data_IF_080025451933
#
_entry.id   IF_080025451933
#
_cell.length_a   1.000
_cell.length_b   1.000
_cell.length_c   1.000
_cell.angle_alpha   90.00
_cell.angle_beta   90.00
_cell.angle_gamma   90.00
#
_symmetry.space_group_name_H-M   'P 1'
#
loop_
_entity.id
_entity.type
_entity.pdbx_description
1 polymer ?
#
# COMPACT_ATOMS: atom_id res chain seq x y z
N UNK A 1 -14.68 14.31 4.04
CA UNK A 1 -14.30 12.73 4.54
C UNK A 1 -14.96 12.71 5.78
N UNK A 2 -15.15 13.80 6.84
CA UNK A 2 -15.55 13.63 8.28
C UNK A 2 -16.72 13.51 8.47
N UNK A 3 -17.98 13.90 7.65
CA UNK A 3 -19.60 13.63 7.85
C UNK A 3 -19.51 11.99 8.26
N UNK A 4 -18.67 11.00 7.50
CA UNK A 4 -19.09 9.53 7.45
C UNK A 4 -18.42 9.46 9.15
N UNK A 5 -17.22 9.85 9.16
CA UNK A 5 -16.65 9.51 10.66
C UNK A 5 -17.70 9.92 11.78
N UNK A 6 -18.10 10.90 11.73
CA UNK A 6 -19.17 11.45 12.63
C UNK A 6 -20.25 10.52 12.78
N UNK A 7 -20.81 10.22 11.87
CA UNK A 7 -22.42 9.59 11.43
C UNK A 7 -21.90 7.88 11.75
N UNK A 8 -20.73 7.33 11.69
CA UNK A 8 -20.13 6.01 11.95
C UNK A 8 -19.89 6.05 13.57
N UNK A 9 -19.45 7.02 13.92
CA UNK A 9 -19.06 7.15 15.72
C UNK A 9 -20.32 7.01 16.51
N UNK A 10 -21.53 8.00 15.52
CA UNK A 10 -22.66 8.11 16.36
C UNK A 10 -23.80 6.67 16.36
N UNK A 11 -23.34 6.18 15.36
CA UNK A 11 -23.94 4.64 14.51
C UNK A 11 -23.22 3.13 15.85
N UNK A 12 -22.42 3.43 16.36
CA UNK A 12 -21.38 2.75 17.19
C UNK A 12 -22.19 2.46 18.80
N UNK A 13 -22.71 3.50 19.23
CA UNK A 13 -23.28 3.66 20.27
C UNK A 13 -24.81 2.51 20.71
N UNK A 14 -25.57 2.52 19.59
CA UNK A 14 -26.80 2.14 19.54
C UNK A 14 -26.71 0.38 20.33
N UNK A 15 -25.92 -0.36 20.49
CA UNK A 15 -25.63 -2.18 21.10
C UNK A 15 -25.65 -1.89 22.25
N UNK A 16 -25.93 -1.80 22.76
CA UNK A 16 -25.16 -1.60 24.52
C UNK A 16 -26.72 -1.70 24.92
N UNK A 17 -28.26 -1.16 25.25
CA UNK A 17 -29.34 -1.37 25.44
C UNK A 17 -29.79 -1.79 25.68
N UNK A 18 -29.97 -3.54 26.20
CA UNK A 18 -30.67 -4.41 26.39
C UNK A 18 -31.24 -4.21 28.04
N UNK A 19 -31.80 -3.28 28.17
CA UNK A 19 -32.58 -3.13 29.39
C UNK A 19 -34.03 -4.42 29.58
N UNK A 20 -33.74 -4.89 30.98
CA UNK A 20 -34.47 -6.14 30.35
C UNK A 20 -36.11 -6.23 30.87
N UNK A 21 -36.14 -4.65 31.73
CA UNK A 21 -38.21 -4.44 31.70
C UNK A 21 -38.53 -3.27 30.73
N UNK A 22 -37.58 -2.74 29.60
CA UNK A 22 -38.61 -2.21 29.01
C UNK A 22 -39.03 -2.47 28.35
N UNK A 23 -40.74 -2.38 27.85
CA UNK A 23 -41.03 -2.57 26.80
C UNK A 23 -40.48 -2.11 24.99
N UNK A 24 -39.11 -2.82 24.73
CA UNK A 24 -38.92 -2.90 23.07
C UNK A 24 -39.82 -2.87 22.08
N UNK A 25 -40.48 -2.01 21.94
CA UNK A 25 -41.03 -1.83 20.27
C UNK A 25 -40.53 -2.30 19.42
N UNK A 26 -39.33 -2.59 19.31
CA UNK A 26 -38.57 -3.18 17.94
C UNK A 26 -38.16 -4.41 18.46
N UNK A 27 -39.18 -5.71 18.74
CA UNK A 27 -38.63 -7.06 19.14
C UNK A 27 -38.09 -7.54 17.69
N UNK A 28 -36.79 -7.74 18.00
CA UNK A 28 -36.34 -8.67 16.41
C UNK A 28 -36.70 -9.74 16.38
N UNK A 29 -37.68 -10.29 14.71
CA UNK A 29 -38.43 -11.29 14.70
C UNK A 29 -37.50 -12.58 14.78
N UNK A 30 -36.33 -12.48 14.52
CA UNK A 30 -35.49 -13.35 14.71
C UNK A 30 -34.33 -13.09 15.74
N UNK A 31 -34.30 -14.14 16.30
CA UNK A 31 -32.90 -13.93 17.34
C UNK A 31 -31.93 -14.09 16.58
N UNK A 32 -30.55 -13.25 17.06
CA UNK A 32 -28.97 -13.62 16.54
C UNK A 32 -28.72 -13.91 17.42
N UNK A 33 -27.15 -14.97 17.57
CA UNK A 33 -27.22 -16.02 16.39
C UNK A 33 -28.07 -16.79 16.19
N UNK A 34 -27.99 -17.45 14.96
CA UNK A 34 -28.48 -18.66 14.75
C UNK A 34 -28.04 -19.15 15.60
N UNK A 35 -28.76 -20.60 15.82
CA UNK A 35 -28.02 -22.18 16.20
C UNK A 35 -27.94 -23.35 15.55
N UNK A 36 -26.62 -22.74 14.94
CA UNK A 36 -25.72 -23.83 14.05
C UNK A 36 -25.66 -25.40 14.05
N UNK A 37 -26.16 -25.68 15.28
CA UNK A 37 -26.11 -26.93 15.47
C UNK A 37 -27.96 -27.30 15.27
N UNK A 38 -28.42 -26.43 14.73
CA UNK A 38 -29.85 -27.21 14.30
C UNK A 38 -30.16 -26.46 12.74
N UNK A 39 -29.10 -25.97 12.06
CA UNK A 39 -28.92 -25.85 10.73
C UNK A 39 -28.80 -26.92 9.84
N UNK A 40 -29.05 -27.30 8.52
CA UNK A 40 -29.18 -28.00 7.49
C UNK A 40 -27.80 -28.07 7.25
N UNK A 41 -26.93 -28.72 7.18
CA UNK A 41 -25.38 -29.16 6.16
C UNK A 41 -25.31 -27.92 5.24
N UNK A 42 -26.20 -27.63 4.56
CA UNK A 42 -26.31 -26.66 3.38
C UNK A 42 -26.84 -25.57 3.53
N UNK A 43 -26.97 -25.29 4.63
CA UNK A 43 -27.67 -23.88 5.15
C UNK A 43 -25.88 -23.06 5.58
N UNK A 44 -24.63 -24.21 7.02
CA UNK A 44 -24.29 -24.54 7.23
C UNK A 44 -23.03 -23.16 6.49
N UNK A 45 -22.60 -24.35 5.74
CA UNK A 45 -21.76 -23.83 4.35
C UNK A 45 -21.87 -22.48 3.66
N UNK A 46 -23.14 -22.31 3.61
CA UNK A 46 -23.86 -20.97 2.86
C UNK A 46 -23.45 -19.91 3.91
N UNK A 47 -23.44 -20.04 4.78
CA UNK A 47 -22.98 -18.92 6.21
C UNK A 47 -21.71 -18.89 6.29
N UNK A 48 -20.86 -19.84 6.49
CA UNK A 48 -19.47 -20.05 6.56
C UNK A 48 -18.77 -19.20 4.56
N UNK A 49 -19.02 -19.51 3.89
CA UNK A 49 -18.96 -19.19 2.72
C UNK A 49 -18.67 -17.38 2.33
N UNK A 50 -20.62 -16.80 3.35
CA UNK A 50 -20.77 -15.66 3.46
C UNK A 50 -20.23 -14.72 4.71
N UNK A 51 -19.24 -15.60 5.35
CA UNK A 51 -18.94 -14.91 6.61
C UNK A 51 -17.01 -14.93 5.92
N UNK A 52 -16.53 -15.88 5.50
CA UNK A 52 -15.06 -15.81 4.74
C UNK A 52 -14.90 -14.68 3.79
N UNK A 53 -16.21 -14.73 2.78
CA UNK A 53 -16.17 -13.35 1.63
C UNK A 53 -16.27 -11.77 2.76
N UNK A 54 -16.84 -11.82 3.18
CA UNK A 54 -17.29 -10.41 4.52
C UNK A 54 -15.66 -10.03 5.59
N UNK A 55 -15.05 -11.54 5.89
CA UNK A 55 -13.78 -11.08 6.50
C UNK A 55 -12.93 -10.82 5.38
N UNK A 56 -13.12 -11.58 4.24
CA UNK A 56 -12.00 -10.94 3.27
C UNK A 56 -12.15 -9.50 2.88
N UNK A 57 -13.52 -9.20 3.22
CA UNK A 57 -14.15 -7.75 2.34
C UNK A 57 -13.35 -6.97 3.66
N UNK A 58 -13.91 -7.06 4.95
CA UNK A 58 -13.05 -6.13 5.84
C UNK A 58 -11.53 -6.26 6.34
N UNK A 59 -10.93 -7.37 5.80
CA UNK A 59 -9.63 -7.09 6.04
C UNK A 59 -9.18 -6.58 4.77
N UNK A 60 -9.38 -6.50 4.04
CA UNK A 60 -8.84 -5.33 2.47
C UNK A 60 -8.45 -4.10 2.87
N UNK A 61 -7.53 -3.78 2.54
CA UNK A 61 -6.81 -2.33 2.82
C UNK A 61 -6.37 -1.85 1.89
N UNK A 62 -7.25 -1.65 1.08
CA UNK A 62 -6.80 -1.22 -0.51
C UNK A 62 -6.03 0.29 -0.52
N UNK A 63 -6.48 1.32 0.30
CA UNK A 63 -5.07 2.33 0.41
C UNK A 63 -3.76 1.47 1.08
N UNK A 64 -3.34 0.75 1.91
CA UNK A 64 -2.42 0.59 2.74
C UNK A 64 -1.67 -0.41 1.01
N UNK A 65 -2.36 -1.23 0.41
CA UNK A 65 -1.77 -1.85 -1.10
C UNK A 65 -1.69 -1.26 -2.00
N UNK A 66 -2.44 0.07 -2.24
CA UNK A 66 -1.49 1.04 -3.28
C UNK A 66 -0.12 1.84 -2.50
N UNK A 67 -0.57 2.27 -1.41
CA UNK A 67 0.93 2.89 -0.65
C UNK A 67 1.81 1.91 -0.94
N UNK A 68 2.01 0.79 -0.44
CA UNK A 68 3.08 -0.31 -0.58
C UNK A 68 3.48 -0.37 -2.03
N UNK A 69 2.64 -0.55 -3.04
CA UNK A 69 3.05 -0.75 -4.52
C UNK A 69 3.19 0.81 -5.10
N UNK A 70 2.97 1.64 -4.97
CA UNK A 70 3.65 2.80 -5.03
C UNK A 70 5.37 3.20 -4.77
N UNK A 71 5.37 3.26 -3.13
CA UNK A 71 6.82 3.00 -2.71
C UNK A 71 7.47 1.73 -3.85
N UNK A 72 7.21 0.60 -4.08
CA UNK A 72 7.49 -0.47 -4.60
C UNK A 72 8.16 -0.23 -5.71
N UNK A 73 7.07 0.72 -6.58
CA UNK A 73 7.76 1.16 -7.76
C UNK A 73 8.45 2.27 -7.89
N UNK A 74 8.71 3.87 -7.03
CA UNK A 74 9.55 4.48 -6.41
C UNK A 74 10.94 3.88 -6.22
N UNK A 75 10.94 2.81 -5.29
CA UNK A 75 12.34 2.09 -5.34
C UNK A 75 12.92 1.21 -6.25
N UNK A 76 12.47 0.89 -7.13
CA UNK A 76 12.22 0.33 -8.40
C UNK A 76 13.25 1.57 -9.65
N UNK A 77 12.03 2.31 -9.82
CA UNK A 77 12.46 3.39 -10.11
C UNK A 77 13.67 4.44 -9.97
N UNK A 78 13.85 4.34 -8.69
CA UNK A 78 15.02 5.34 -8.14
C UNK A 78 16.39 4.55 -8.22
N UNK A 79 16.19 3.12 -8.33
CA UNK A 79 17.36 2.53 -8.24
C UNK A 79 17.70 2.31 -10.10
N UNK A 80 17.01 2.37 -10.53
CA UNK A 80 17.17 2.50 -12.01
C UNK A 80 17.66 3.49 -12.54
N UNK A 81 17.50 4.85 -12.07
CA UNK A 81 17.57 5.96 -12.48
C UNK A 81 18.64 6.49 -11.45
N UNK A 82 19.19 5.73 -10.84
CA UNK A 82 20.70 6.11 -10.17
C UNK A 82 21.55 5.13 -10.73
N UNK A 83 21.12 4.13 -11.04
CA UNK A 83 21.94 3.16 -12.14
C UNK A 83 22.15 3.41 -13.11
N UNK A 84 21.51 4.59 -14.48
CA UNK A 84 21.78 4.84 -15.19
C UNK A 84 22.42 6.14 -15.44
N UNK A 85 21.78 6.95 -14.33
CA UNK A 85 22.40 9.16 -14.38
C UNK A 85 24.30 8.79 -13.26
N UNK A 86 24.20 8.02 -11.89
CA UNK A 86 25.05 8.54 -11.32
C UNK A 86 26.34 7.19 -11.06
N UNK A 87 25.46 5.91 -11.83
CA UNK A 87 26.44 4.69 -11.35
C UNK A 87 27.98 4.73 -12.41
N UNK A 88 29.16 5.24 -11.72
CA UNK A 88 30.12 4.52 -12.61
C UNK A 88 30.49 3.52 -12.84
N UNK A 89 30.01 2.97 -14.03
CA UNK A 89 30.82 1.75 -14.69
C UNK A 89 32.30 1.45 -14.71
N UNK A 90 32.94 1.25 -14.09
CA UNK A 90 34.72 1.68 -14.29
C UNK A 90 35.49 0.98 -15.20
N UNK A 91 35.00 0.82 -16.40
CA UNK A 91 35.12 0.49 -17.77
C UNK A 91 35.51 1.89 -19.00
N UNK A 92 36.41 1.89 -19.79
CA UNK A 92 36.44 2.84 -20.72
C UNK A 92 35.56 3.29 -21.55
N UNK A 93 34.28 2.42 -21.90
CA UNK A 93 32.84 3.07 -22.26
C UNK A 93 31.76 2.78 -21.42
N UNK A 94 31.43 3.73 -20.85
CA UNK A 94 30.44 3.61 -19.44
C UNK A 94 28.78 3.58 -21.33
N UNK A 95 27.84 2.48 -20.69
CA UNK A 95 27.04 2.31 -21.90
C UNK A 95 25.88 3.07 -22.05
N UNK A 96 26.03 4.22 -21.09
CA UNK A 96 24.83 4.78 -20.84
C UNK A 96 25.26 6.47 -20.96
N UNK A 97 26.38 7.23 -21.28
CA UNK A 97 26.79 8.25 -21.65
C UNK A 97 25.82 9.47 -22.53
N UNK A 98 25.66 8.81 -23.56
CA UNK A 98 24.79 9.76 -24.22
C UNK A 98 23.55 10.05 -23.62
N UNK A 99 22.63 8.72 -23.01
CA UNK A 99 21.33 9.04 -22.29
C UNK A 99 21.24 10.46 -21.20
N UNK A 100 22.48 9.88 -20.04
CA UNK A 100 22.90 10.95 -19.25
C UNK A 100 23.33 12.54 -20.17
N UNK A 101 23.74 12.54 -21.27
CA UNK A 101 23.91 13.85 -21.30
C UNK A 101 23.11 14.23 -21.98
N UNK A 102 22.18 14.02 -22.75
CA UNK A 102 20.66 14.03 -22.95
C UNK A 102 19.92 14.90 -21.99
N UNK A 103 19.83 13.96 -20.95
CA UNK A 103 19.19 14.27 -19.37
C UNK A 103 19.44 15.86 -18.54
N UNK A 104 21.00 15.71 -18.62
CA UNK A 104 20.97 17.16 -18.17
C UNK A 104 21.63 18.21 -19.35
N UNK A 105 21.76 17.96 -20.83
CA UNK A 105 20.99 18.91 -21.61
C UNK A 105 19.99 19.11 -21.15
N UNK A 106 18.84 18.73 -21.18
CA UNK A 106 16.99 18.99 -21.07
C UNK A 106 17.12 19.59 -19.54
N UNK A 107 17.96 19.44 -18.92
CA UNK A 107 17.42 19.84 -17.19
C UNK A 107 18.88 21.31 -16.81
N UNK A 108 19.48 21.59 -18.02
CA UNK A 108 20.09 23.06 -17.81
C UNK A 108 21.37 22.96 -16.88
N UNK A 109 21.42 21.82 -15.96
CA UNK A 109 22.63 21.72 -15.01
C UNK A 109 24.00 21.11 -15.57
N UNK A 110 24.97 21.74 -14.77
CA UNK A 110 26.37 21.05 -15.09
C UNK A 110 26.41 19.85 -14.49
N UNK A 111 26.97 18.60 -15.24
CA UNK A 111 27.09 17.14 -14.82
C UNK A 111 28.21 17.32 -13.67
N UNK A 112 27.46 16.46 -12.40
CA UNK A 112 28.74 16.15 -11.63
C UNK A 112 30.02 15.86 -11.97
N UNK A 113 31.25 16.77 -11.58
CA UNK A 113 32.64 16.44 -12.27
C UNK A 113 32.62 14.78 -11.86
N UNK A 114 33.57 14.25 -12.87
CA UNK A 114 33.69 12.96 -12.62
C UNK A 114 35.10 12.82 -11.82
N UNK A 115 35.39 12.48 -10.79
CA UNK A 115 36.01 12.29 -9.89
C UNK A 115 36.86 11.14 -10.50
N UNK A 116 38.22 11.76 -11.44
CA UNK A 116 38.77 10.78 -12.13
C UNK A 116 39.89 9.97 -11.18
N UNK A 117 40.33 8.93 -11.24
CA UNK A 117 41.73 8.62 -10.74
C UNK A 117 42.67 9.72 -11.06
N UNK A 118 44.04 9.07 -10.03
CA UNK A 118 44.53 10.35 -10.14
C UNK A 118 45.42 10.04 -11.76
N UNK A 119 45.80 11.34 -11.89
CA UNK A 119 46.45 10.77 -13.61
C UNK A 119 47.86 10.42 -13.14
N UNK A 120 48.61 9.24 -13.78
CA UNK A 120 49.85 8.69 -13.48
C UNK A 120 51.39 9.97 -13.88
N UNK A 121 51.39 10.98 -13.90
CA UNK A 121 51.79 12.29 -14.22
C UNK A 121 51.78 12.87 -13.22
N UNK A 122 51.22 12.84 -12.37
CA UNK A 122 51.71 13.85 -10.74
C UNK A 122 52.41 13.21 -9.84
N UNK A 123 52.87 11.34 -10.23
CA UNK A 123 53.35 10.79 -9.18
C UNK A 123 55.12 10.88 -9.40
N UNK A 124 55.66 11.35 -10.91
CA UNK A 124 57.07 12.11 -11.13
C UNK A 124 56.94 13.23 -11.00
N UNK A 125 57.40 13.66 -10.03
CA UNK A 125 57.90 15.19 -10.05
C UNK A 125 58.58 14.94 -8.56
#
# INVERSE_FOLDING_TARGET
MFTTLVRRAAERSRSQLDFPNLPNPYRLKKVWPPNFSKLSPQEQLRFEKRYKRRVQLAAARPRWNKMVKLAQFFSITFVIGYSVLFMDWKNENQPFDGVRDQFWGVFGSERPEKKGTPDPSTAAK
#
